data_IF_297465983713
#
_entry.id   IF_297465983713
#
_cell.length_a   1.000
_cell.length_b   1.000
_cell.length_c   1.000
_cell.angle_alpha   90.00
_cell.angle_beta   90.00
_cell.angle_gamma   90.00
#
_symmetry.space_group_name_H-M   'P 1'
#
loop_
_entity.id
_entity.type
_entity.pdbx_description
1 polymer ?
#
# COMPACT_ATOMS: atom_id res chain seq x y z
N UNK A 1 13.85 3.76 12.66
CA UNK A 1 13.49 2.62 13.05
C UNK A 1 11.70 3.00 13.91
N UNK A 2 11.25 5.05 14.52
CA UNK A 2 10.86 5.01 14.73
C UNK A 2 9.54 5.23 14.03
N UNK A 3 9.46 5.44 12.64
CA UNK A 3 8.37 5.43 11.56
C UNK A 3 7.96 4.14 11.26
N UNK A 4 8.57 2.83 11.33
CA UNK A 4 7.66 1.66 11.58
C UNK A 4 7.03 0.84 12.76
N UNK A 5 7.55 1.53 14.12
CA UNK A 5 7.12 1.42 15.10
C UNK A 5 5.52 2.12 15.05
N UNK A 6 5.75 3.42 14.93
CA UNK A 6 4.34 4.28 14.26
C UNK A 6 3.41 3.71 13.44
N UNK A 7 3.61 3.21 12.09
CA UNK A 7 3.32 2.68 10.93
C UNK A 7 2.13 0.78 11.79
N UNK A 8 2.94 0.32 12.85
CA UNK A 8 2.85 -1.00 13.14
C UNK A 8 1.83 -1.12 13.62
N UNK A 9 2.08 0.61 15.21
CA UNK A 9 1.23 0.43 16.39
C UNK A 9 -0.48 0.52 16.03
N UNK A 10 -0.70 1.06 14.58
CA UNK A 10 -1.90 1.46 14.27
C UNK A 10 -2.50 0.17 13.59
N UNK A 11 -1.74 -0.69 13.43
CA UNK A 11 -2.49 -2.09 13.27
C UNK A 11 -2.45 -2.60 14.45
N UNK A 12 -1.58 -2.61 14.98
CA UNK A 12 -2.03 -3.36 16.75
C UNK A 12 -3.05 -2.44 17.56
N UNK A 13 -2.92 -2.07 17.46
CA UNK A 13 -4.64 -1.18 18.11
C UNK A 13 -5.66 -1.38 17.68
N UNK A 14 -5.94 -1.55 16.39
CA UNK A 14 -7.42 -2.26 15.63
C UNK A 14 -7.28 -4.07 15.65
N UNK A 15 -5.88 -4.71 16.00
CA UNK A 15 -6.27 -6.08 16.59
C UNK A 15 -7.37 -6.07 18.07
N UNK A 16 -6.54 -4.74 19.27
CA UNK A 16 -7.51 -4.85 20.69
C UNK A 16 -8.59 -4.73 20.82
N UNK A 17 -9.35 -4.55 19.20
CA UNK A 17 -10.79 -3.52 19.17
C UNK A 17 -11.69 -4.84 19.07
N UNK A 18 -12.91 -4.93 19.49
CA UNK A 18 -13.94 -5.97 19.92
C UNK A 18 -14.91 -6.02 18.09
N UNK A 19 -14.11 -5.74 17.38
CA UNK A 19 -14.89 -5.48 16.37
C UNK A 19 -14.33 -6.99 15.29
N UNK A 20 -15.36 -7.64 14.77
CA UNK A 20 -15.60 -8.39 14.18
C UNK A 20 -14.14 -8.79 12.70
N UNK A 21 -13.97 -7.95 12.11
CA UNK A 21 -13.27 -7.88 10.49
C UNK A 21 -12.08 -7.84 10.97
N UNK A 22 -11.85 -6.65 11.97
CA UNK A 22 -10.17 -6.58 12.69
C UNK A 22 -9.80 -7.59 13.67
N UNK A 23 -10.27 -8.60 14.27
CA UNK A 23 -9.94 -9.61 15.55
C UNK A 23 -9.74 -10.52 14.24
N UNK A 24 -10.55 -10.97 13.30
CA UNK A 24 -10.41 -11.64 12.50
C UNK A 24 -9.30 -11.74 11.63
N UNK A 25 -8.64 -10.80 11.19
CA UNK A 25 -7.41 -10.59 10.40
C UNK A 25 -6.22 -9.77 11.22
N UNK A 26 -6.16 -9.90 12.25
CA UNK A 26 -5.12 -9.35 13.58
C UNK A 26 -4.13 -9.49 13.42
N UNK A 27 -3.18 -10.91 12.66
CA UNK A 27 -1.94 -11.53 12.84
C UNK A 27 -1.42 -10.60 11.74
N UNK A 28 -2.52 -10.44 10.36
CA UNK A 28 -1.96 -9.75 9.14
C UNK A 28 -1.93 -8.36 9.09
N UNK A 29 -2.98 -7.84 9.98
CA UNK A 29 -3.17 -5.80 9.80
C UNK A 29 -2.09 -5.27 10.21
N UNK A 30 -1.09 -5.70 11.22
CA UNK A 30 0.22 -4.68 11.81
C UNK A 30 1.16 -5.11 10.73
N UNK A 31 1.35 -5.92 10.14
CA UNK A 31 2.83 -6.24 8.97
C UNK A 31 2.02 -5.24 7.66
N UNK A 32 0.16 -5.56 7.59
CA UNK A 32 -0.12 -5.07 5.85
C UNK A 32 0.18 -3.67 6.08
N UNK A 33 -0.13 -2.68 7.50
CA UNK A 33 0.23 -1.47 7.63
C UNK A 33 1.62 -1.24 7.76
N UNK A 34 2.46 -1.68 8.56
CA UNK A 34 4.40 -1.72 7.92
C UNK A 34 4.04 -1.83 6.68
N UNK A 35 4.22 -2.89 5.77
CA UNK A 35 4.33 -2.76 4.49
C UNK A 35 4.11 -1.69 4.00
N UNK A 36 3.18 -1.55 4.05
CA UNK A 36 2.08 -0.11 3.02
C UNK A 36 2.94 0.92 3.65
N UNK A 37 3.39 1.38 4.46
CA UNK A 37 3.51 2.47 5.08
C UNK A 37 5.11 2.34 4.53
N UNK A 38 5.76 1.19 4.69
CA UNK A 38 7.05 1.53 3.81
C UNK A 38 6.94 1.26 2.25
N UNK A 39 6.27 0.72 1.59
CA UNK A 39 6.00 1.31 0.41
C UNK A 39 5.69 2.92 0.19
N UNK A 40 4.79 3.28 0.21
CA UNK A 40 4.17 4.74 0.51
C UNK A 40 5.36 5.85 0.67
N UNK A 41 6.37 5.02 1.75
CA UNK A 41 7.83 6.22 2.04
C UNK A 41 8.91 6.04 1.02
N UNK A 42 8.54 4.74 0.17
CA UNK A 42 9.39 4.31 -0.75
C UNK A 42 9.25 5.61 -1.81
N UNK A 43 8.02 5.26 -2.33
CA UNK A 43 7.44 6.00 -3.32
C UNK A 43 7.10 8.12 -3.03
N UNK A 44 7.40 7.92 -1.57
CA UNK A 44 7.77 9.57 -1.13
C UNK A 44 8.85 9.73 -1.67
N UNK A 45 10.12 9.16 -1.25
CA UNK A 45 10.83 9.11 -1.51
C UNK A 45 11.92 9.16 -3.08
N UNK A 46 11.05 8.49 -3.56
CA UNK A 46 10.71 8.44 -5.32
C UNK A 46 10.60 9.30 -6.28
N UNK A 47 9.36 9.97 -6.02
CA UNK A 47 9.29 11.46 -5.94
C UNK A 47 9.98 12.40 -6.07
N UNK A 48 10.39 12.60 -4.34
CA UNK A 48 11.48 13.60 -3.75
C UNK A 48 12.50 14.28 -4.95
N UNK A 49 13.38 13.10 -4.86
CA UNK A 49 14.38 12.53 -5.68
C UNK A 49 14.23 12.90 -7.08
N UNK A 50 13.36 12.57 -7.85
CA UNK A 50 12.95 12.61 -8.92
C UNK A 50 12.85 14.64 -9.18
N UNK A 51 11.89 15.23 -8.74
CA UNK A 51 11.66 16.52 -8.32
C UNK A 51 13.23 16.89 -8.51
N UNK A 52 13.74 17.08 -6.83
CA UNK A 52 15.17 17.70 -6.86
C UNK A 52 15.92 17.64 -8.28
N UNK A 53 15.97 16.17 -9.18
CA UNK A 53 17.27 16.11 -9.81
C UNK A 53 18.24 15.48 -9.37
N UNK A 54 18.42 14.88 -7.99
CA UNK A 54 19.27 14.82 -6.98
C UNK A 54 19.95 13.10 -7.41
N UNK A 55 19.50 12.41 -7.91
CA UNK A 55 19.84 11.01 -7.55
C UNK A 55 20.92 10.40 -8.07
N UNK A 56 21.46 9.75 -7.12
CA UNK A 56 22.52 8.60 -7.64
C UNK A 56 21.61 7.68 -8.17
N UNK A 57 21.95 7.05 -9.58
CA UNK A 57 21.18 6.15 -10.23
C UNK A 57 21.29 5.27 -9.34
N UNK A 58 22.42 4.37 -8.44
CA UNK A 58 22.03 3.20 -8.11
C UNK A 58 21.06 3.39 -6.83
N UNK A 59 21.06 4.47 -6.35
CA UNK A 59 20.39 4.49 -4.89
C UNK A 59 19.08 4.70 -5.65
N UNK A 60 18.43 5.44 -6.51
CA UNK A 60 17.63 5.30 -7.34
C UNK A 60 16.86 3.92 -7.29
N UNK A 61 17.59 3.05 -8.38
CA UNK A 61 16.90 2.09 -8.91
C UNK A 61 17.08 0.76 -7.86
N UNK A 62 17.66 1.05 -6.70
CA UNK A 62 17.54 -0.05 -5.58
C UNK A 62 16.20 0.40 -4.69
N UNK A 63 15.40 1.59 -4.65
CA UNK A 63 14.40 2.73 -4.07
C UNK A 63 13.25 1.88 -4.70
N UNK A 64 13.70 1.48 -6.12
CA UNK A 64 12.38 1.34 -7.14
C UNK A 64 11.83 -0.01 -6.86
N UNK A 65 13.43 -0.83 -6.42
CA UNK A 65 13.36 -2.33 -6.62
C UNK A 65 12.55 -2.53 -5.35
N UNK A 66 12.97 -2.07 -4.32
CA UNK A 66 12.38 -2.11 -3.18
C UNK A 66 10.49 -1.91 -3.24
N UNK A 67 10.37 -0.67 -3.51
CA UNK A 67 9.33 -0.39 -3.44
C UNK A 67 8.29 -1.51 -4.23
N UNK A 68 8.81 -1.94 -5.52
CA UNK A 68 7.61 -2.99 -6.49
C UNK A 68 8.22 -4.20 -5.23
N UNK A 69 9.03 -4.67 -4.61
CA UNK A 69 8.47 -5.79 -3.40
C UNK A 69 7.86 -5.66 -2.63
N UNK A 70 7.71 -4.52 -1.92
CA UNK A 70 6.56 -3.90 -0.81
C UNK A 70 5.11 -3.70 -1.46
N UNK A 71 5.10 -3.18 -2.69
CA UNK A 71 3.58 -3.57 -3.30
C UNK A 71 3.04 -4.86 -3.48
N UNK A 72 3.94 -5.69 -4.07
CA UNK A 72 3.79 -7.25 -4.58
C UNK A 72 3.86 -7.93 -2.66
N UNK A 73 4.40 -7.92 -1.99
CA UNK A 73 3.83 -8.45 -0.27
C UNK A 73 2.62 -7.75 -0.25
N UNK A 74 2.36 -6.29 -0.13
CA UNK A 74 1.19 -5.69 -0.22
C UNK A 74 -0.22 -6.26 -0.72
N UNK A 75 -0.05 -6.76 -2.12
CA UNK A 75 -0.97 -7.32 -2.34
C UNK A 75 -1.53 -9.03 -2.18
N UNK A 76 0.29 -9.54 -1.86
CA UNK A 76 -0.17 -11.19 -0.60
C UNK A 76 -1.07 -10.81 0.27
N UNK A 77 -0.54 -9.87 1.38
CA UNK A 77 -1.19 -9.72 2.56
C UNK A 77 -2.80 -8.82 2.31
N UNK A 78 -2.56 -8.48 1.89
CA UNK A 78 -4.37 -8.06 1.11
C UNK A 78 -5.37 -9.64 0.48
N UNK A 79 -4.69 -10.68 0.11
CA UNK A 79 -5.00 -11.97 -0.58
C UNK A 79 -5.39 -12.14 1.43
N UNK A 80 -4.57 -12.59 1.84
CA UNK A 80 -4.36 -13.15 3.23
C UNK A 80 -5.49 -12.86 4.04
N UNK A 81 -6.12 -11.12 3.88
CA UNK A 81 -7.05 -10.25 4.75
C UNK A 81 -8.33 -11.74 4.49
N UNK A 82 -8.12 -11.77 2.96
CA UNK A 82 -9.70 -12.16 2.32
C UNK A 82 -9.72 -13.53 2.77
N UNK A 83 -9.00 -14.38 2.59
CA UNK A 83 -8.77 -15.61 3.01
C UNK A 83 -9.19 -15.73 4.55
N UNK A 84 -8.50 -14.70 5.64
CA UNK A 84 -9.08 -14.99 7.08
C UNK A 84 -10.23 -14.16 7.32
N UNK A 85 -10.44 -13.19 6.80
CA UNK A 85 -11.66 -12.25 7.08
C UNK A 85 -13.00 -13.15 6.52
N UNK A 86 -13.14 -14.18 5.51
CA UNK A 86 -13.91 -14.87 5.11
C UNK A 86 -15.74 -14.07 5.02
N UNK A 87 -16.35 -14.26 5.45
CA UNK A 87 -17.70 -13.96 5.84
C UNK A 87 -17.93 -12.26 6.37
N UNK A 88 -16.98 -12.16 7.27
CA UNK A 88 -16.38 -10.60 7.58
C UNK A 88 -15.62 -9.88 6.57
N UNK A 89 -15.89 -9.99 5.53
CA UNK A 89 -14.80 -9.47 4.45
C UNK A 89 -16.43 -8.93 3.38
N UNK A 90 -17.57 -8.87 3.84
CA UNK A 90 -19.07 -8.54 3.19
C UNK A 90 -19.04 -7.24 2.96
N UNK A 91 -18.89 -6.07 4.03
CA UNK A 91 -18.52 -4.65 4.06
C UNK A 91 -17.29 -4.28 2.88
N UNK A 92 -16.44 -5.16 2.65
CA UNK A 92 -15.73 -4.32 1.09
C UNK A 92 -16.10 -4.67 -0.15
N UNK A 93 -17.12 -5.66 0.00
CA UNK A 93 -18.14 -5.72 -1.56
C UNK A 93 -19.46 -5.07 -1.54
N UNK A 94 -19.89 -4.08 -0.56
CA UNK A 94 -20.61 -3.36 -0.67
C UNK A 94 -20.20 -1.73 -1.25
N UNK A 95 -21.32 -1.62 -2.03
CA UNK A 95 -21.57 -0.38 -2.48
C UNK A 95 -21.69 1.33 -1.60
N UNK A 96 -20.33 1.76 -1.78
CA UNK A 96 -19.53 2.44 -2.42
C UNK A 96 -18.59 1.78 -2.22
N UNK A 97 -17.91 0.98 -1.21
CA UNK A 97 -16.73 0.30 -0.67
C UNK A 97 -15.97 -0.55 -2.20
N UNK A 98 -16.76 -1.39 -2.73
CA UNK A 98 -16.26 -1.94 -3.96
C UNK A 98 -15.58 -1.11 -5.10
N UNK A 99 -16.33 0.12 -5.66
CA UNK A 99 -14.98 0.92 -6.33
C UNK A 99 -14.00 1.49 -5.67
N UNK A 100 -14.32 1.85 -4.61
CA UNK A 100 -13.41 2.59 -3.89
C UNK A 100 -12.13 1.33 -3.21
N UNK A 101 -12.01 0.38 -2.99
CA UNK A 101 -11.08 -0.87 -2.18
C UNK A 101 -10.98 -1.04 -3.95
N UNK A 102 -11.51 -1.80 -4.59
CA UNK A 102 -10.43 -2.75 -6.00
C UNK A 102 -10.50 -1.40 -6.85
N UNK A 103 -11.62 -0.40 -7.45
CA UNK A 103 -10.78 0.29 -8.25
C UNK A 103 -9.71 1.77 -7.82
N UNK A 104 -10.00 1.78 -6.64
CA UNK A 104 -8.74 2.75 -5.80
C UNK A 104 -7.96 2.34 -5.12
N UNK A 105 -7.93 0.93 -4.34
CA UNK A 105 -6.52 0.26 -3.36
C UNK A 105 -5.91 -0.53 -4.59
N UNK A 106 -6.79 -1.24 -5.09
CA UNK A 106 -6.25 -2.75 -6.08
C UNK A 106 -5.84 -2.33 -7.24
N UNK A 107 -6.62 -1.44 -8.50
CA UNK A 107 -6.31 -1.04 -9.29
C UNK A 107 -5.50 -0.62 -9.45
N UNK A 108 -5.90 1.27 -9.02
CA UNK A 108 -4.89 2.06 -8.83
C UNK A 108 -3.74 2.39 -8.10
N UNK A 109 -3.85 1.64 -7.10
CA UNK A 109 -2.62 1.47 -5.75
C UNK A 109 -1.84 0.80 -5.86
N UNK A 110 -1.86 -0.57 -6.45
CA UNK A 110 -1.22 -1.58 -6.56
C UNK A 110 -0.88 -1.91 -7.76
N UNK A 111 -1.74 -2.49 -9.01
CA UNK A 111 -1.42 -2.98 -9.96
C UNK A 111 -0.95 -2.36 -11.41
N UNK A 112 -2.09 -1.23 -10.84
CA UNK A 112 -0.95 0.03 -12.25
C UNK A 112 0.43 0.65 -11.77
N UNK A 113 0.96 1.10 -10.49
CA UNK A 113 2.27 0.91 -9.82
C UNK A 113 2.77 -0.02 -10.11
N UNK A 114 2.81 -1.39 -10.04
CA UNK A 114 3.70 -2.60 -10.28
C UNK A 114 3.94 -2.82 -12.12
N UNK A 115 2.68 -2.46 -13.13
CA UNK A 115 3.00 -2.75 -14.10
C UNK A 115 3.43 -1.24 -14.80
N UNK A 116 3.52 -0.15 -14.50
CA UNK A 116 4.21 1.10 -14.71
C UNK A 116 5.57 1.04 -14.83
N UNK A 117 5.82 0.53 -13.34
CA UNK A 117 7.45 0.26 -12.97
C UNK A 117 7.86 -1.19 -13.96
N UNK A 118 7.33 -2.21 -14.15
CA UNK A 118 7.66 -3.50 -14.69
C UNK A 118 8.12 -2.89 -16.25
N UNK A 119 7.53 -2.19 -17.07
CA UNK A 119 7.24 -1.29 -18.41
C UNK A 119 8.25 -0.41 -18.59
N UNK A 120 8.79 -0.12 -16.93
CA UNK A 120 10.24 0.86 -17.16
C UNK A 120 11.23 0.66 -17.35
N UNK A 121 11.79 0.54 -18.55
CA UNK A 121 12.90 0.76 -19.98
C UNK A 121 14.41 0.93 -18.57
N UNK A 122 14.26 2.01 -17.74
CA UNK A 122 15.32 2.67 -17.38
C UNK A 122 14.84 3.18 -15.96
N UNK A 123 15.41 2.50 -14.77
CA UNK A 123 15.21 3.27 -13.55
C UNK A 123 16.06 4.48 -13.76
N UNK A 124 15.31 5.98 -14.08
CA UNK A 124 16.07 7.25 -14.67
C UNK A 124 14.98 8.39 -14.00
N UNK A 125 15.75 9.41 -12.57
CA UNK A 125 15.02 10.48 -12.40
C UNK A 125 14.64 11.50 -13.53
N UNK A 126 13.33 11.87 -13.55
CA UNK A 126 12.75 12.15 -14.67
C UNK A 126 11.53 11.71 -15.73
N UNK A 127 11.55 10.49 -14.96
CA UNK A 127 10.83 9.15 -15.71
C UNK A 127 9.36 9.54 -15.28
N UNK A 128 8.70 10.16 -16.24
CA UNK A 128 7.16 10.62 -15.81
C UNK A 128 6.01 9.29 -15.57
N UNK A 129 6.34 7.96 -15.81
CA UNK A 129 5.80 6.69 -15.57
C UNK A 129 6.02 6.38 -14.09
N UNK A 130 7.93 6.51 -13.57
CA UNK A 130 8.02 6.69 -12.42
C UNK A 130 7.16 7.73 -11.09
N UNK A 131 7.15 9.01 -11.98
CA UNK A 131 6.45 9.97 -11.34
C UNK A 131 5.10 9.40 -10.94
N UNK A 132 4.13 8.71 -11.94
CA UNK A 132 2.71 8.54 -12.20
C UNK A 132 2.30 7.17 -11.03
N UNK A 133 3.57 6.36 -11.28
CA UNK A 133 3.66 5.06 -10.32
C UNK A 133 3.33 5.35 -8.92
N UNK A 134 4.23 6.62 -8.73
CA UNK A 134 4.90 7.02 -6.88
C UNK A 134 3.37 7.49 -6.45
N UNK A 135 2.42 8.49 -7.41
CA UNK A 135 2.12 9.30 -7.28
C UNK A 135 0.36 8.48 -7.00
N UNK A 136 0.11 6.86 -7.52
CA UNK A 136 -0.65 6.25 -7.44
C UNK A 136 -0.63 5.54 -6.18
N UNK A 137 0.65 5.12 -6.08
CA UNK A 137 1.08 3.96 -5.00
C UNK A 137 0.60 5.04 -3.70
N UNK A 138 0.94 6.29 -4.04
CA UNK A 138 0.70 7.25 -2.64
C UNK A 138 -0.78 7.46 -2.14
N UNK A 139 -1.68 7.48 -3.28
CA UNK A 139 -2.94 7.76 -2.70
C UNK A 139 -3.32 6.03 -2.79
N UNK A 140 -3.36 5.41 -3.17
CA UNK A 140 -3.61 3.54 -3.02
C UNK A 140 -3.60 3.46 -1.89
N UNK A 141 -2.08 3.86 -0.99
CA UNK A 141 -1.55 3.52 0.08
C UNK A 141 -2.56 4.18 1.26
N UNK A 142 -2.87 5.25 1.26
CA UNK A 142 -4.06 6.80 1.50
C UNK A 142 -5.37 5.99 1.55
N UNK A 143 -5.94 5.58 0.53
CA UNK A 143 -7.39 4.95 0.31
C UNK A 143 -7.04 3.72 1.49
N UNK A 144 -5.83 3.17 0.95
CA UNK A 144 -6.54 1.57 1.24
C UNK A 144 -6.77 1.58 3.12
N UNK A 145 -5.91 2.60 4.13
CA UNK A 145 -5.92 2.94 5.45
C UNK A 145 -7.35 3.41 5.55
N UNK A 146 -8.07 4.27 4.85
CA UNK A 146 -9.06 4.60 5.22
C UNK A 146 -10.36 3.77 4.68
N UNK A 147 -10.06 2.80 3.84
CA UNK A 147 -11.14 1.79 3.87
C UNK A 147 -11.13 0.46 4.74
N UNK A 148 -9.22 -0.21 5.46
CA UNK A 148 -9.40 -0.60 5.96
C UNK A 148 -10.43 -0.27 7.87
N UNK A 149 -10.11 0.87 7.87
CA UNK A 149 -10.67 1.68 8.92
C UNK A 149 -12.09 1.90 9.04
N UNK A 150 -12.62 1.77 7.94
CA UNK A 150 -13.94 1.68 7.57
C UNK A 150 -14.80 0.96 7.74
N UNK A 151 -14.24 -0.28 7.16
CA UNK A 151 -14.74 -1.65 6.92
C UNK A 151 -14.63 -1.97 8.02
N UNK A 152 -14.14 -1.83 9.32
CA UNK A 152 -14.34 -2.48 10.67
C UNK A 152 -15.30 -1.37 11.29
N UNK A 153 -15.70 -0.61 10.64
CA UNK A 153 -16.90 0.09 11.94
C UNK A 153 -18.22 0.03 11.11
N UNK A 154 -18.33 -0.83 10.03
CA UNK A 154 -19.69 -1.52 9.81
C UNK A 154 -20.33 -2.86 9.97
#
# INVERSE_FOLDING_TARGET
MIGFFIAGYTGVLLNVTAQPFWAATAPILGPLFVVSGASTGAAAITLFMTWRKTANDYAFEKLVRFDRIAVMVELLLIAAIFLLAGKYASPLFSLPFLFLFWGGVVLSGILLPIWLIGTARKFRPGNGRLILASVLALTGGALLRICLLQAGQL
#
